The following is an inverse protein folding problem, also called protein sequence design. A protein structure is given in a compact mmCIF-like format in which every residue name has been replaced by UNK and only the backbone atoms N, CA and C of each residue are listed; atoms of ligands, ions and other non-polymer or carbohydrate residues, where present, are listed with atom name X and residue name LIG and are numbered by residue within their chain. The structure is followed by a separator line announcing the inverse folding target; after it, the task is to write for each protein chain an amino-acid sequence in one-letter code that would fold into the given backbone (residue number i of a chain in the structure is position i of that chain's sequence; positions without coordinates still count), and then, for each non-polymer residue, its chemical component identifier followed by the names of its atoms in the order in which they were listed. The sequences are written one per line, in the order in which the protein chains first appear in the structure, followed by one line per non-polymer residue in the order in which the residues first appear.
data_IF_993609774537
#
_entry.id   IF_993609774537
#
_cell.length_a   1.000
_cell.length_b   1.000
_cell.length_c   1.000
_cell.angle_alpha   90.00
_cell.angle_beta   90.00
_cell.angle_gamma   90.00
#
_symmetry.space_group_name_H-M   'P 1'
#
loop_
_entity.id
_entity.type
_entity.pdbx_description
1 polymer ?
#
# COMPACT_ATOMS: atom_id res chain seq x y z
N UNK A 1 31.26 0.22 34.07
CA UNK A 1 30.90 -0.64 33.25
C UNK A 1 31.19 0.27 31.81
N UNK A 2 31.11 -1.19 30.74
CA UNK A 2 31.04 -0.27 29.45
C UNK A 2 29.98 -0.99 28.92
N UNK A 3 28.85 0.24 29.21
CA UNK A 3 27.59 0.21 28.45
C UNK A 3 27.87 -0.21 27.23
N UNK A 4 27.67 -1.30 26.94
CA UNK A 4 27.79 -1.90 25.27
C UNK A 4 26.22 -1.59 24.38
N UNK A 5 26.58 -0.33 24.49
CA UNK A 5 25.32 -0.15 23.31
C UNK A 5 24.82 -0.40 22.47
N UNK A 6 23.91 -1.24 22.09
CA UNK A 6 23.57 -2.05 21.03
C UNK A 6 23.80 -1.09 19.69
N UNK A 7 24.70 -0.72 18.91
CA UNK A 7 24.94 0.10 17.92
C UNK A 7 25.90 -1.04 16.86
N UNK A 8 25.09 -0.42 15.71
CA UNK A 8 25.94 -0.84 14.09
C UNK A 8 27.40 -0.41 14.36
N UNK A 9 28.12 -1.49 14.54
CA UNK A 9 29.88 -1.66 14.76
C UNK A 9 30.12 -0.99 13.52
N UNK A 10 29.37 -1.26 12.43
CA UNK A 10 30.27 -0.84 10.67
C UNK A 10 29.28 -0.45 10.17
N UNK A 11 29.57 0.56 8.56
CA UNK A 11 28.29 1.06 7.64
C UNK A 11 28.12 -0.51 6.67
N UNK A 12 26.60 -0.42 6.52
CA UNK A 12 26.48 -1.36 5.78
C UNK A 12 26.53 -1.17 4.33
N UNK A 13 27.30 -2.06 3.37
CA UNK A 13 27.72 -1.76 2.09
C UNK A 13 25.98 -1.97 0.92
N UNK A 14 26.40 -1.10 -0.04
CA UNK A 14 25.59 -0.89 -0.76
C UNK A 14 24.64 -2.24 -1.52
N UNK A 15 25.52 -2.95 -1.72
CA UNK A 15 24.87 -4.71 -2.09
C UNK A 15 23.82 -5.59 -0.83
N UNK A 16 24.63 -5.04 0.58
CA UNK A 16 23.96 -5.82 1.26
C UNK A 16 22.50 -4.90 1.39
N UNK A 17 22.50 -3.30 1.79
CA UNK A 17 21.34 -2.88 1.32
C UNK A 17 20.21 -3.17 0.42
N UNK A 18 21.03 -3.28 -1.11
CA UNK A 18 19.87 -3.74 -1.85
C UNK A 18 19.59 -4.88 -1.62
N UNK A 19 19.81 -6.20 -1.51
CA UNK A 19 19.44 -7.37 -0.97
C UNK A 19 18.42 -7.16 -0.27
N UNK A 20 18.64 -6.43 0.86
CA UNK A 20 17.60 -6.71 2.02
C UNK A 20 16.20 -5.99 1.55
N UNK A 21 16.04 -5.25 0.75
CA UNK A 21 15.41 -4.07 -0.49
C UNK A 21 14.81 -4.91 -1.20
N UNK A 22 15.43 -5.73 -1.77
CA UNK A 22 15.11 -6.54 -3.03
C UNK A 22 13.53 -7.08 -3.19
N UNK A 23 13.24 -7.75 -1.71
CA UNK A 23 12.04 -9.17 -1.27
C UNK A 23 10.99 -7.91 -1.14
N UNK A 24 10.80 -6.55 -0.99
CA UNK A 24 9.79 -5.31 -0.49
C UNK A 24 9.10 -4.86 -1.15
N UNK A 25 9.21 -5.61 -2.74
CA UNK A 25 8.24 -5.28 -4.19
C UNK A 25 6.65 -4.66 -3.39
N UNK A 26 5.97 -3.71 -3.85
CA UNK A 26 5.10 -3.81 -3.82
C UNK A 26 4.20 -4.66 -4.64
N UNK A 27 3.07 -5.40 -4.44
CA UNK A 27 2.18 -7.23 -4.88
C UNK A 27 1.07 -5.73 -5.49
N UNK A 28 1.24 -6.76 -6.96
CA UNK A 28 0.06 -6.15 -8.05
C UNK A 28 -1.44 -6.52 -7.25
N UNK A 29 -1.90 -5.60 -7.13
CA UNK A 29 -3.37 -5.30 -7.20
C UNK A 29 -4.38 -6.48 -8.18
N UNK A 30 -5.17 -7.47 -7.87
CA UNK A 30 -5.92 -8.39 -8.66
C UNK A 30 -7.09 -7.83 -8.32
N UNK A 31 -7.62 -7.08 -7.37
CA UNK A 31 -8.88 -7.22 -6.26
C UNK A 31 -9.87 -6.09 -7.26
N UNK A 32 -9.43 -5.33 -8.59
CA UNK A 32 -10.05 -4.39 -9.35
C UNK A 32 -11.32 -4.73 -10.29
N UNK A 33 -12.42 -4.62 -9.66
CA UNK A 33 -13.65 -4.94 -10.75
C UNK A 33 -14.36 -3.58 -11.52
N UNK A 34 -15.07 -3.36 -12.04
CA UNK A 34 -16.02 -2.46 -13.00
C UNK A 34 -16.89 -2.23 -11.44
N UNK A 35 -17.56 -1.21 -11.58
CA UNK A 35 -18.71 -0.71 -10.94
C UNK A 35 -20.02 -0.93 -11.36
N UNK A 36 -20.78 -1.65 -11.31
CA UNK A 36 -22.38 -1.56 -11.72
C UNK A 36 -23.38 -0.70 -12.47
N UNK A 37 -23.09 1.09 -11.28
CA UNK A 37 -23.54 1.95 -11.45
C UNK A 37 -22.79 2.96 -12.53
N UNK A 38 -21.65 3.37 -12.02
CA UNK A 38 -20.90 4.28 -12.98
C UNK A 38 -19.42 3.76 -13.81
N UNK A 39 -19.49 2.01 -14.26
CA UNK A 39 -18.16 1.69 -14.83
C UNK A 39 -16.99 1.79 -14.04
N UNK A 40 -16.98 2.91 -13.36
CA UNK A 40 -15.34 2.95 -12.87
C UNK A 40 -14.93 1.56 -12.35
N UNK A 41 -13.44 1.66 -12.06
CA UNK A 41 -13.26 0.15 -11.57
C UNK A 41 -13.30 0.77 -9.82
N UNK A 42 -13.27 -0.55 -9.18
CA UNK A 42 -13.80 -0.36 -7.48
C UNK A 42 -13.01 -1.58 -7.26
N UNK A 43 -12.59 -1.85 -5.83
CA UNK A 43 -12.14 -2.82 -5.50
C UNK A 43 -13.19 -3.95 -5.11
N UNK A 44 -12.81 -5.02 -5.37
CA UNK A 44 -14.24 -6.25 -4.90
C UNK A 44 -14.60 -6.09 -3.28
N UNK A 45 -16.16 -6.67 -3.01
CA UNK A 45 -16.81 -6.41 -1.79
C UNK A 45 -16.55 -5.09 -1.92
N UNK A 46 -15.96 -3.83 -1.71
CA UNK A 46 -16.49 -2.59 -1.57
C UNK A 46 -17.71 -1.82 -2.65
N UNK A 47 -17.86 -1.00 -1.92
CA UNK A 47 -18.76 0.11 -2.58
C UNK A 47 -17.65 1.17 -3.23
N UNK A 48 -18.24 1.25 -4.23
CA UNK A 48 -17.75 2.81 -5.07
C UNK A 48 -17.52 3.89 -4.44
N UNK A 49 -16.62 4.51 -4.43
CA UNK A 49 -16.62 5.50 -3.66
C UNK A 49 -17.12 7.02 -4.18
N UNK A 50 -17.37 6.74 -5.64
CA UNK A 50 -17.74 7.71 -6.75
C UNK A 50 -19.06 7.99 -6.56
N UNK A 51 -19.57 6.45 -6.98
CA UNK A 51 -21.61 6.73 -6.56
C UNK A 51 -22.11 7.01 -5.41
N UNK A 52 -21.26 5.97 -4.04
CA UNK A 52 -21.35 6.53 -2.71
C UNK A 52 -21.01 8.41 -2.61
N UNK A 53 -20.49 8.99 -3.48
CA UNK A 53 -20.50 10.44 -3.16
C UNK A 53 -21.25 11.53 -4.08
N UNK A 54 -21.43 10.54 -4.93
CA UNK A 54 -22.76 11.16 -5.16
C UNK A 54 -24.02 11.18 -4.93
N UNK A 55 -24.48 10.24 -4.76
CA UNK A 55 -25.64 9.57 -3.77
C UNK A 55 -25.72 10.63 -2.29
N UNK A 56 -24.62 11.04 -1.35
CA UNK A 56 -23.93 11.56 -0.68
C UNK A 56 -25.09 12.87 -0.39
N UNK A 57 -24.04 13.08 -2.02
CA UNK A 57 -24.25 14.89 -2.17
C UNK A 57 -25.92 15.21 -2.69
N UNK A 58 -26.31 14.42 -3.31
CA UNK A 58 -27.72 14.17 -3.90
C UNK A 58 -28.80 14.60 -2.37
N UNK A 59 -28.53 13.52 -1.99
CA UNK A 59 -29.23 13.10 0.11
C UNK A 59 -29.21 14.02 1.14
N UNK A 60 -28.26 15.07 0.68
CA UNK A 60 -27.78 15.94 1.69
C UNK A 60 -28.86 17.21 1.29
#
# INVERSE_FOLDING_TARGET
EMILRAVPKQRTSHSKKRKRMATKGLKNRKDLVPCRGCGRPKAVAQICLNCYHDIKRTLK
#
